data_IF_162014081158
#
_entry.id   IF_162014081158
#
_cell.length_a   1.000
_cell.length_b   1.000
_cell.length_c   1.000
_cell.angle_alpha   90.00
_cell.angle_beta   90.00
_cell.angle_gamma   90.00
#
_symmetry.space_group_name_H-M   'P 1'
#
loop_
_entity.id
_entity.type
_entity.pdbx_description
1 polymer ?
#
# COMPACT_ATOMS: atom_id res chain seq x y z
N UNK A 1 12.30 3.13 -38.16
CA UNK A 1 11.19 3.96 -38.02
C UNK A 1 10.16 3.58 -37.27
N UNK A 2 9.78 2.15 -37.53
CA UNK A 2 9.00 1.59 -36.62
C UNK A 2 9.20 1.21 -35.16
N UNK A 3 10.33 1.01 -34.66
CA UNK A 3 10.60 0.93 -33.38
C UNK A 3 10.87 2.17 -32.68
N UNK A 4 10.84 3.37 -33.50
CA UNK A 4 10.70 5.03 -33.12
C UNK A 4 8.92 5.21 -32.17
N UNK A 5 8.22 4.89 -33.35
CA UNK A 5 6.98 4.96 -33.54
C UNK A 5 6.46 4.24 -31.51
N UNK A 6 6.75 3.00 -31.79
CA UNK A 6 6.66 2.33 -30.65
C UNK A 6 7.24 2.63 -29.87
N UNK A 7 8.17 3.30 -29.33
CA UNK A 7 8.79 3.82 -28.51
C UNK A 7 8.33 5.68 -28.07
N UNK A 8 8.05 6.06 -28.73
CA UNK A 8 7.39 7.17 -28.71
C UNK A 8 6.01 6.93 -28.45
N UNK A 9 5.35 6.09 -28.61
CA UNK A 9 4.18 5.73 -27.74
C UNK A 9 3.64 5.65 -26.27
N UNK A 10 4.94 5.04 -25.84
CA UNK A 10 5.33 4.05 -24.00
C UNK A 10 5.27 5.52 -23.33
N UNK A 11 6.31 6.90 -23.83
CA UNK A 11 6.42 7.45 -23.18
C UNK A 11 5.12 8.80 -23.28
N UNK A 12 4.42 8.73 -21.91
CA UNK A 12 3.82 10.05 -21.55
C UNK A 12 4.75 10.99 -20.88
N UNK A 13 5.11 12.20 -21.04
CA UNK A 13 5.07 13.64 -20.98
C UNK A 13 6.15 14.09 -20.33
N UNK A 14 6.91 13.66 -19.12
CA UNK A 14 7.59 13.95 -18.30
C UNK A 14 9.19 13.33 -18.32
N UNK A 15 9.59 12.54 -19.13
CA UNK A 15 11.02 11.65 -18.84
C UNK A 15 11.50 11.88 -20.29
N UNK A 16 11.18 13.09 -21.64
CA UNK A 16 12.07 13.46 -22.32
C UNK A 16 12.90 13.50 -22.13
N UNK A 17 13.54 13.92 -21.75
CA UNK A 17 15.32 14.34 -21.46
C UNK A 17 16.06 13.21 -21.41
N UNK A 18 15.72 11.89 -20.30
CA UNK A 18 16.78 11.13 -20.18
C UNK A 18 16.73 9.87 -21.00
N UNK A 19 15.13 9.89 -21.57
CA UNK A 19 14.94 8.64 -22.50
C UNK A 19 15.61 8.86 -23.75
N UNK A 20 15.62 10.49 -24.47
CA UNK A 20 15.93 10.66 -25.53
C UNK A 20 17.93 10.92 -25.43
N UNK A 21 18.52 11.32 -24.41
CA UNK A 21 19.51 10.82 -24.15
C UNK A 21 20.14 9.40 -24.81
N UNK A 22 19.82 8.16 -23.98
CA UNK A 22 19.52 7.09 -24.35
C UNK A 22 19.60 6.59 -25.51
N UNK A 23 18.46 6.94 -26.33
CA UNK A 23 17.94 7.13 -27.75
C UNK A 23 19.52 7.26 -28.24
N UNK A 24 19.60 8.66 -28.02
CA UNK A 24 20.80 8.89 -29.24
C UNK A 24 22.28 8.44 -29.19
N UNK A 25 22.39 8.18 -27.99
CA UNK A 25 23.59 6.88 -27.36
C UNK A 25 23.55 5.83 -27.97
N UNK A 26 22.59 5.03 -28.23
CA UNK A 26 21.96 3.89 -29.07
C UNK A 26 22.17 4.24 -30.65
N UNK A 27 22.00 5.49 -31.25
CA UNK A 27 20.93 5.31 -32.85
C UNK A 27 22.69 6.78 -33.27
N UNK A 28 23.55 7.41 -32.10
CA UNK A 28 24.35 8.12 -33.15
C UNK A 28 25.71 7.60 -33.68
N UNK A 29 26.03 6.20 -33.27
CA UNK A 29 27.33 5.67 -33.31
C UNK A 29 27.31 5.19 -35.12
N UNK A 30 27.95 5.21 -36.13
CA UNK A 30 27.15 5.50 -37.30
C UNK A 30 28.04 4.07 -37.75
N UNK A 31 28.94 3.33 -36.96
CA UNK A 31 29.26 1.77 -37.72
C UNK A 31 29.51 0.70 -36.22
N UNK A 32 28.31 0.51 -35.69
CA UNK A 32 27.86 -0.71 -34.98
C UNK A 32 27.18 -1.86 -35.88
N UNK A 33 27.70 -2.74 -35.75
CA UNK A 33 27.17 -4.10 -36.60
C UNK A 33 25.85 -4.15 -36.30
N UNK A 34 24.59 -5.19 -37.17
CA UNK A 34 23.18 -5.10 -36.76
C UNK A 34 22.89 -6.22 -35.60
N UNK A 35 24.29 -7.25 -34.97
CA UNK A 35 23.73 -7.92 -33.70
C UNK A 35 24.30 -6.81 -32.59
N UNK A 36 25.31 -6.10 -32.25
CA UNK A 36 25.32 -5.40 -31.74
C UNK A 36 24.76 -4.14 -31.41
N UNK A 37 24.18 -3.68 -32.43
CA UNK A 37 22.66 -2.81 -32.77
C UNK A 37 21.51 -3.84 -31.85
N UNK A 38 20.88 -5.02 -31.67
CA UNK A 38 20.03 -5.22 -31.33
C UNK A 38 20.67 -5.80 -30.00
N UNK A 39 21.61 -6.03 -29.33
CA UNK A 39 22.16 -5.79 -28.16
C UNK A 39 21.47 -5.29 -27.10
N UNK A 40 22.03 -3.94 -27.81
CA UNK A 40 22.09 -2.74 -26.77
C UNK A 40 20.58 -1.90 -26.78
N UNK A 41 19.65 -2.10 -27.75
CA UNK A 41 18.26 -2.09 -28.13
C UNK A 41 17.54 -2.86 -27.03
N UNK A 42 17.60 -4.30 -26.91
CA UNK A 42 17.79 -5.37 -25.86
C UNK A 42 17.91 -5.11 -24.31
N UNK A 43 18.82 -4.45 -24.19
CA UNK A 43 19.46 -3.81 -22.89
C UNK A 43 18.36 -2.37 -22.31
N UNK A 44 18.12 -1.74 -23.53
CA UNK A 44 17.20 -0.68 -22.92
C UNK A 44 15.93 -1.23 -23.41
N UNK A 45 15.19 -1.67 -23.78
CA UNK A 45 14.29 -1.90 -23.74
C UNK A 45 13.61 -2.83 -22.47
N UNK A 46 15.34 -3.55 -21.74
CA UNK A 46 14.57 -4.29 -20.54
C UNK A 46 15.25 -3.47 -18.99
N UNK A 47 16.06 -2.26 -19.18
CA UNK A 47 16.05 -1.45 -18.32
C UNK A 47 14.90 -0.61 -18.44
N UNK A 48 13.95 0.10 -19.61
CA UNK A 48 12.64 0.76 -19.72
C UNK A 48 11.72 -0.10 -18.79
N UNK A 49 11.79 -1.33 -18.83
CA UNK A 49 10.80 -2.20 -18.22
C UNK A 49 11.32 -2.18 -17.01
N UNK A 50 12.41 -2.60 -16.33
CA UNK A 50 12.77 -2.32 -15.17
C UNK A 50 12.11 -1.09 -14.23
N UNK A 51 12.49 0.29 -14.68
CA UNK A 51 12.25 1.47 -14.20
C UNK A 51 10.64 1.53 -14.23
N UNK A 52 9.97 1.12 -15.18
CA UNK A 52 8.63 1.25 -14.90
C UNK A 52 7.82 0.21 -13.74
N UNK A 53 8.70 -0.68 -13.66
CA UNK A 53 8.27 -1.91 -12.50
C UNK A 53 8.19 -1.00 -11.74
N UNK A 54 9.36 -0.46 -11.11
CA UNK A 54 10.00 -0.03 -9.55
C UNK A 54 9.37 1.12 -9.40
N UNK A 55 8.97 2.43 -10.60
CA UNK A 55 7.91 3.22 -10.13
C UNK A 55 6.59 2.75 -9.86
N UNK A 56 5.86 2.00 -10.68
CA UNK A 56 4.84 1.32 -10.29
C UNK A 56 5.07 0.70 -8.94
N UNK A 57 5.68 0.03 -8.38
CA UNK A 57 6.05 -0.33 -7.33
C UNK A 57 6.28 0.27 -5.75
N UNK A 58 6.86 1.32 -6.37
CA UNK A 58 6.77 2.55 -5.36
C UNK A 58 5.25 3.15 -4.93
N UNK A 59 4.57 3.61 -6.16
CA UNK A 59 3.52 4.77 -6.16
C UNK A 59 2.25 3.45 -5.46
N UNK A 60 2.45 2.32 -5.52
CA UNK A 60 1.67 1.46 -4.94
C UNK A 60 1.90 1.27 -2.80
N UNK A 61 3.32 1.40 -2.43
CA UNK A 61 3.88 1.48 -1.65
C UNK A 61 3.12 2.58 -0.71
N UNK A 62 2.98 4.19 -1.83
CA UNK A 62 2.94 5.78 -1.74
C UNK A 62 1.82 5.34 -0.92
N UNK A 63 0.60 5.07 -1.86
CA UNK A 63 -0.83 5.20 -1.94
C UNK A 63 -1.01 3.87 -0.57
N UNK A 64 -0.25 2.80 0.14
CA UNK A 64 -1.07 1.87 0.91
C UNK A 64 -0.74 2.70 2.62
N UNK A 65 0.80 3.48 2.47
CA UNK A 65 0.92 4.49 3.39
C UNK A 65 -0.16 5.52 3.65
N UNK A 66 -0.50 6.17 2.52
CA UNK A 66 -1.91 7.05 2.15
C UNK A 66 -3.22 6.11 3.28
N UNK A 67 -3.42 5.23 2.64
CA UNK A 67 -4.83 4.20 3.12
C UNK A 67 -4.26 4.06 4.73
N UNK A 68 -3.14 3.88 4.97
CA UNK A 68 -2.76 3.06 6.82
C UNK A 68 -3.31 4.05 7.76
N UNK A 69 -2.77 5.61 6.94
CA UNK A 69 -2.96 7.18 7.17
C UNK A 69 -4.64 7.33 7.68
N UNK A 70 -5.38 7.32 6.95
CA UNK A 70 -6.69 7.29 6.53
C UNK A 70 -7.28 6.13 7.96
N UNK A 71 -7.00 4.85 7.76
CA UNK A 71 -7.64 3.83 8.77
C UNK A 71 -7.06 4.43 10.30
N UNK A 72 -5.85 5.07 10.56
CA UNK A 72 -4.76 5.79 11.66
C UNK A 72 -6.41 6.95 12.19
N UNK A 73 -6.65 7.32 11.23
CA UNK A 73 -7.42 8.67 11.03
C UNK A 73 -8.76 8.35 11.90
N UNK A 74 -9.28 7.20 11.44
CA UNK A 74 -11.09 6.75 11.00
C UNK A 74 -11.00 5.15 12.34
N UNK A 75 -9.87 5.02 12.28
CA UNK A 75 -10.05 3.26 13.13
C UNK A 75 -11.62 2.90 14.43
N UNK A 76 -11.58 4.11 14.95
CA UNK A 76 -13.06 4.11 15.83
C UNK A 76 -14.65 4.29 14.75
N UNK A 77 -14.07 4.10 13.66
CA UNK A 77 -15.25 4.36 13.28
C UNK A 77 -15.80 2.80 12.98
N UNK A 78 -16.80 2.33 13.53
CA UNK A 78 -17.82 0.67 13.48
C UNK A 78 -18.12 0.38 12.20
N UNK A 79 -17.85 1.24 11.18
CA UNK A 79 -18.01 0.26 10.09
C UNK A 79 -16.79 0.74 9.39
N UNK A 80 -15.52 0.92 9.53
CA UNK A 80 -14.30 0.32 9.03
C UNK A 80 -13.92 -0.76 9.09
N UNK A 81 -13.96 -0.87 7.27
CA UNK A 81 -14.08 -2.20 6.30
C UNK A 81 -13.20 -1.57 4.99
N UNK A 82 -13.29 -2.64 4.27
CA UNK A 82 -12.53 -2.46 2.90
C UNK A 82 -13.39 -1.53 2.12
N UNK A 83 -14.63 -2.13 2.10
CA UNK A 83 -16.00 -1.14 1.53
C UNK A 83 -15.94 0.07 1.95
N UNK A 84 -15.67 0.82 3.17
CA UNK A 84 -15.33 2.23 3.41
C UNK A 84 -14.21 2.89 3.00
N UNK A 85 -13.19 2.18 3.15
CA UNK A 85 -12.08 2.50 2.05
C UNK A 85 -11.61 2.40 1.25
N UNK A 86 -12.48 1.54 0.27
CA UNK A 86 -12.44 1.12 -1.32
C UNK A 86 -13.35 2.43 -1.82
N UNK A 87 -14.19 2.96 -0.94
CA UNK A 87 -15.15 4.55 -1.92
C UNK A 87 -14.40 5.36 -1.63
N UNK A 88 -13.55 5.28 -0.64
CA UNK A 88 -13.11 6.57 -0.52
C UNK A 88 -11.97 6.77 -1.29
N UNK A 89 -11.48 5.49 -1.74
CA UNK A 89 -9.86 5.65 -2.66
C UNK A 89 -10.49 5.51 -3.96
N UNK A 90 -11.72 5.03 -4.41
CA UNK A 90 -12.27 4.42 -5.67
C UNK A 90 -11.75 3.45 -5.85
N UNK A 91 -11.41 2.47 -4.82
CA UNK A 91 -10.50 1.06 -5.30
C UNK A 91 -12.10 0.28 -5.05
N UNK A 92 -12.00 -1.28 -5.83
CA UNK A 92 -13.01 -2.47 -5.72
C UNK A 92 -11.82 -2.77 -4.60
N UNK A 93 -13.14 -3.65 -2.94
CA UNK A 93 -12.60 -4.08 -1.98
C UNK A 93 -11.70 -5.21 -2.40
N UNK A 94 -11.52 -6.13 -4.02
CA UNK A 94 -10.91 -7.26 -3.79
C UNK A 94 -9.32 -6.39 -4.31
N UNK A 95 -9.43 -5.42 -5.12
CA UNK A 95 -8.36 -4.79 -5.53
C UNK A 95 -7.20 -4.19 -4.13
N UNK A 96 -8.43 -3.68 -3.50
CA UNK A 96 -7.83 -3.16 -2.10
C UNK A 96 -7.44 -3.75 -1.18
N UNK A 97 -7.85 -5.17 -0.94
CA UNK A 97 -7.19 -6.38 -0.25
C UNK A 97 -6.34 -6.93 -0.62
N UNK A 98 -6.07 -7.17 -2.13
CA UNK A 98 -4.39 -7.47 -2.29
C UNK A 98 -3.60 -6.58 -2.66
N UNK A 99 -3.61 -5.55 -2.49
CA UNK A 99 -2.70 -4.14 -2.74
C UNK A 99 -1.95 -3.75 -1.38
N UNK A 100 -3.07 -4.04 -0.28
CA UNK A 100 -2.87 -3.77 1.17
C UNK A 100 -2.39 -5.17 1.64
N UNK A 101 -2.36 -6.10 0.86
CA UNK A 101 -1.73 -7.82 1.64
C UNK A 101 -0.03 -7.94 1.22
N UNK A 102 -0.03 -7.50 -0.25
CA UNK A 102 1.18 -7.50 -1.03
C UNK A 102 2.13 -6.33 -0.09
N UNK A 103 1.46 -5.24 0.03
CA UNK A 103 2.91 -4.12 0.39
C UNK A 103 3.06 -3.53 2.19
N UNK A 104 1.69 -4.70 2.92
CA UNK A 104 1.65 -4.25 4.33
C UNK A 104 2.05 -5.73 4.85
N UNK A 105 1.97 -6.76 3.95
CA UNK A 105 2.30 -7.94 4.41
C UNK A 105 1.39 -9.10 5.48
N UNK A 106 0.49 -8.23 5.59
CA UNK A 106 -0.96 -8.66 6.42
C UNK A 106 -1.95 -8.11 5.79
N UNK A 107 -2.85 -8.74 6.33
CA UNK A 107 -4.25 -8.69 5.63
C UNK A 107 -4.73 -7.35 6.35
N UNK A 108 -5.72 -6.80 5.56
CA UNK A 108 -6.58 -5.02 6.14
C UNK A 108 -7.45 -5.32 7.56
N UNK A 109 -7.66 -6.58 7.48
CA UNK A 109 -8.98 -6.40 8.72
C UNK A 109 -8.19 -7.23 10.17
N UNK A 110 -6.72 -7.63 9.81
CA UNK A 110 -5.92 -8.15 11.06
C UNK A 110 -5.20 -6.82 11.28
N UNK A 111 -4.95 -5.53 10.36
CA UNK A 111 -4.30 -4.62 10.54
C UNK A 111 -5.16 -3.27 11.63
N UNK A 112 -6.80 -3.25 10.83
CA UNK A 112 -7.12 -2.40 11.56
C UNK A 112 -7.81 -3.07 13.23
N UNK A 113 -7.93 -4.61 12.90
CA UNK A 113 -7.92 -5.27 14.52
C UNK A 113 -6.67 -4.82 15.51
N UNK A 114 -5.88 -5.08 15.23
CA UNK A 114 -4.40 -4.48 15.61
C UNK A 114 -4.20 -3.33 16.18
N UNK A 115 -4.20 -2.31 15.46
CA UNK A 115 -3.97 -0.61 15.67
C UNK A 115 -6.06 -0.72 16.94
N UNK A 116 -6.79 -0.93 16.82
CA UNK A 116 -7.68 -0.94 17.87
C UNK A 116 -7.67 -1.44 18.99
N UNK A 117 -6.79 -2.15 19.32
CA UNK A 117 -6.05 -3.48 20.19
C UNK A 117 -5.43 -2.49 20.90
N UNK A 118 -4.44 -1.82 20.23
CA UNK A 118 -2.97 -0.93 20.63
C UNK A 118 -4.03 0.19 21.14
N UNK A 119 -4.76 1.12 20.62
CA UNK A 119 -5.29 1.74 21.29
C UNK A 119 -6.01 1.96 22.49
N UNK A 120 -7.13 0.50 21.97
CA UNK A 120 -7.53 0.08 23.42
C UNK A 120 -6.62 0.22 24.61
N UNK A 121 -5.39 -0.40 24.59
CA UNK A 121 -4.36 -0.79 25.40
C UNK A 121 -4.01 0.68 26.09
N UNK A 122 -3.98 1.81 25.63
CA UNK A 122 -3.69 3.00 25.57
C UNK A 122 -4.60 3.80 26.90
N UNK A 123 -5.90 3.14 26.27
CA UNK A 123 -7.23 3.91 26.79
C UNK A 123 -7.26 3.06 27.86
N UNK A 124 -7.43 1.55 28.16
CA UNK A 124 -6.81 1.12 29.30
C UNK A 124 -6.21 1.39 30.60
N UNK A 125 -5.44 2.16 30.18
CA UNK A 125 -4.45 3.01 31.63
C UNK A 125 -4.65 3.79 32.36
N UNK A 126 -5.96 4.37 31.69
CA UNK A 126 -6.53 5.65 32.40
C UNK A 126 -7.76 4.59 33.26
N UNK A 127 -7.94 4.53 34.98
CA UNK A 127 -8.60 3.85 35.24
C UNK A 127 -9.91 4.46 35.77
N UNK A 128 -10.00 5.91 35.09
CA UNK A 128 -11.71 6.10 34.52
C UNK A 128 -12.37 5.37 33.95
N UNK A 129 -11.63 4.96 32.36
CA UNK A 129 -12.35 4.17 31.74
C UNK A 129 -13.11 2.95 31.63
N UNK A 130 -14.15 2.32 31.71
CA UNK A 130 -14.70 1.64 31.76
C UNK A 130 -14.14 0.28 30.41
N UNK A 131 -14.22 -0.89 30.50
CA UNK A 131 -13.78 -1.94 29.55
C UNK A 131 -15.41 -1.75 28.47
N UNK A 132 -16.25 -1.06 28.73
CA UNK A 132 -17.42 -1.17 27.63
C UNK A 132 -17.26 0.28 26.62
N UNK A 133 -17.05 1.42 27.86
CA UNK A 133 -16.55 2.73 26.98
C UNK A 133 -14.90 2.79 26.13
N UNK A 134 -14.49 2.19 26.65
CA UNK A 134 -13.28 1.32 25.23
C UNK A 134 -13.50 0.98 24.65
N UNK A 135 -13.96 -0.53 24.59
CA UNK A 135 -14.55 -1.21 23.76
C UNK A 135 -15.10 0.01 22.60
N UNK A 136 -16.09 1.05 22.78
CA UNK A 136 -17.23 1.96 21.93
C UNK A 136 -15.95 2.77 21.42
N UNK A 137 -15.44 3.40 22.14
CA UNK A 137 -14.22 4.00 21.42
C UNK A 137 -13.22 4.14 20.67
N UNK A 138 -13.19 2.56 20.79
CA UNK A 138 -12.25 1.89 19.60
C UNK A 138 -12.63 1.00 18.57
N UNK A 139 -14.17 1.30 18.38
CA UNK A 139 -15.26 1.22 17.14
C UNK A 139 -15.86 -0.28 16.96
N UNK A 140 -15.69 -0.89 18.30
CA UNK A 140 -16.61 -2.09 18.57
C UNK A 140 -18.00 -2.07 19.31
N UNK A 141 -18.91 -2.70 17.58
CA UNK A 141 -20.16 -2.44 18.36
C UNK A 141 -20.82 -3.47 19.90
N UNK A 142 -19.76 -4.24 20.00
CA UNK A 142 -20.18 -5.32 20.81
C UNK A 142 -18.85 -5.18 21.76
N UNK A 143 -18.98 -5.28 23.34
CA UNK A 143 -17.95 -5.50 24.04
C UNK A 143 -17.42 -6.86 23.71
N UNK A 144 -18.34 -7.60 23.32
CA UNK A 144 -17.88 -9.28 23.72
C UNK A 144 -16.78 -9.60 22.47
N UNK A 145 -17.11 -9.33 21.18
CA UNK A 145 -16.29 -8.54 19.99
C UNK A 145 -15.02 -8.30 20.31
N UNK A 146 -14.97 -7.35 21.00
CA UNK A 146 -13.70 -6.88 21.59
C UNK A 146 -13.05 -7.39 22.58
N UNK A 147 -13.50 -7.83 23.88
CA UNK A 147 -13.14 -8.96 24.72
C UNK A 147 -12.35 -10.71 24.01
N UNK A 148 -13.01 -10.46 22.82
CA UNK A 148 -12.20 -11.58 21.86
C UNK A 148 -11.14 -11.29 21.10
N UNK A 149 -11.28 -10.44 20.45
CA UNK A 149 -10.44 -9.85 19.79
C UNK A 149 -8.97 -9.51 20.87
N UNK A 150 -9.52 -8.70 21.35
CA UNK A 150 -8.27 -8.24 22.76
C UNK A 150 -7.52 -9.72 23.22
N UNK A 151 -8.14 -10.36 23.45
CA UNK A 151 -7.75 -11.17 23.88
C UNK A 151 -6.82 -12.67 23.11
N UNK A 152 -7.17 -12.36 22.10
CA UNK A 152 -6.87 -12.97 20.62
C UNK A 152 -5.18 -12.24 20.44
N UNK A 153 -5.35 -10.72 20.36
CA UNK A 153 -4.05 -9.70 19.83
C UNK A 153 -3.21 -9.87 21.42
N UNK A 154 -3.75 -9.79 22.29
CA UNK A 154 -2.87 -9.70 23.74
C UNK A 154 -2.19 -10.99 24.47
N UNK A 155 -3.04 -11.93 24.35
CA UNK A 155 -2.99 -13.24 25.07
C UNK A 155 -3.84 -12.97 26.85
N UNK A 156 -4.55 -12.12 26.92
CA UNK A 156 -4.56 -11.65 28.26
C UNK A 156 -6.28 -10.93 28.06
N UNK A 157 -6.83 -10.91 29.29
CA UNK A 157 -8.15 -9.94 29.15
C UNK A 157 -8.19 -8.50 29.13
N UNK A 158 -9.02 -7.57 28.79
CA UNK A 158 -9.22 -6.64 29.16
C UNK A 158 -8.96 -5.97 30.68
N UNK A 159 -9.44 -6.50 31.23
CA UNK A 159 -9.75 -6.51 32.88
C UNK A 159 -8.33 -6.97 33.22
N UNK A 160 -7.12 -7.87 33.12
CA UNK A 160 -6.27 -8.60 33.25
C UNK A 160 -5.15 -7.42 33.38
N UNK A 161 -5.38 -6.82 32.21
CA UNK A 161 -3.97 -5.59 31.39
C UNK A 161 -4.67 -4.33 32.11
N UNK A 162 -5.63 -4.30 33.06
CA UNK A 162 -5.88 -2.80 33.87
C UNK A 162 -5.34 -3.36 35.25
N UNK A 163 -4.22 -3.06 35.42
CA UNK A 163 -3.85 -3.21 36.78
C UNK A 163 -3.60 -1.80 37.71
#
# INVERSE_FOLDING_TARGET
RKAMDILGQVSKKEEVGEKAFWLNEVFMEPEVSGEEYFYRLRQLCKKICNDNVEKKQEQRGLLVEEIKKYIQEHYCDSDMGLSKVGGEFRMSESYLSTLFKEQSGGNFADYVEMLRIEKACELLQNSANTVNDVAEAVGYNSVQSFRRAFKRVKGVSPKELRV
#
